data_IF_743265469057
#
_entry.id   IF_743265469057
#
_cell.length_a   1.000
_cell.length_b   1.000
_cell.length_c   1.000
_cell.angle_alpha   90.00
_cell.angle_beta   90.00
_cell.angle_gamma   90.00
#
_symmetry.space_group_name_H-M   'P 1'
#
loop_
_entity.id
_entity.type
_entity.pdbx_description
1 polymer ?
#
# COMPACT_ATOMS: atom_id res chain seq x y z
N UNK A 1 -0.65 18.07 34.85
CA UNK A 1 -0.25 18.81 33.19
C UNK A 1 -1.68 18.85 32.87
N UNK A 2 -1.88 20.20 32.34
CA UNK A 2 -3.58 20.73 32.22
C UNK A 2 -3.70 20.20 30.88
N UNK A 3 -4.61 19.10 30.79
CA UNK A 3 -4.94 18.78 29.23
C UNK A 3 -5.36 19.83 28.52
N UNK A 4 -4.90 19.77 27.19
CA UNK A 4 -5.49 20.46 26.20
C UNK A 4 -6.61 20.58 25.88
N UNK A 5 -7.71 22.00 26.15
CA UNK A 5 -8.69 21.70 25.73
C UNK A 5 -9.05 21.46 24.61
N UNK A 6 -10.45 20.20 24.70
CA UNK A 6 -10.90 19.75 23.05
C UNK A 6 -10.75 20.29 22.06
N UNK A 7 -11.40 21.60 22.33
CA UNK A 7 -11.27 22.58 20.99
C UNK A 7 -10.06 22.84 20.35
N UNK A 8 -9.29 22.96 21.39
CA UNK A 8 -7.71 22.94 20.75
C UNK A 8 -7.06 21.94 19.87
N UNK A 9 -7.23 20.47 20.67
CA UNK A 9 -7.00 19.33 20.04
C UNK A 9 -7.74 19.30 18.88
N UNK A 10 -8.92 19.31 18.53
CA UNK A 10 -9.52 19.03 17.33
C UNK A 10 -9.32 20.58 16.09
N UNK A 11 -8.88 21.72 16.79
CA UNK A 11 -8.12 23.16 15.99
C UNK A 11 -6.62 22.58 15.18
N UNK A 12 -6.02 21.80 16.31
CA UNK A 12 -4.74 21.22 15.80
C UNK A 12 -4.33 19.96 15.26
N UNK A 13 -5.86 19.35 15.12
CA UNK A 13 -5.88 17.85 14.35
C UNK A 13 -6.09 18.15 12.95
N UNK A 14 -7.69 19.05 12.95
CA UNK A 14 -8.00 19.43 11.64
C UNK A 14 -7.17 20.38 10.58
N UNK A 15 -6.00 21.37 11.33
CA UNK A 15 -5.35 21.86 10.76
C UNK A 15 -4.20 20.80 9.97
N UNK A 16 -3.42 19.96 11.13
CA UNK A 16 -2.73 18.44 10.46
C UNK A 16 -3.43 17.96 9.33
N UNK A 17 -5.01 17.48 9.02
CA UNK A 17 -5.30 17.01 7.87
C UNK A 17 -4.86 18.00 7.01
N UNK A 18 -5.48 18.97 7.09
CA UNK A 18 -5.76 20.11 5.97
C UNK A 18 -3.82 20.10 5.32
N UNK A 19 -3.09 20.17 6.67
CA UNK A 19 -1.78 20.29 6.07
C UNK A 19 -1.42 19.12 5.56
N UNK A 20 -1.90 18.16 5.94
CA UNK A 20 -1.02 16.46 5.26
C UNK A 20 -1.60 16.58 3.42
N UNK A 21 -2.99 16.97 3.66
CA UNK A 21 -4.09 16.86 2.36
C UNK A 21 -3.22 18.11 1.49
N UNK A 22 -3.11 19.69 2.11
CA UNK A 22 -2.09 19.85 0.74
C UNK A 22 -0.92 19.69 0.15
N UNK A 23 -0.13 19.29 1.32
CA UNK A 23 1.21 18.42 1.30
C UNK A 23 1.15 18.03 0.24
N UNK A 24 0.75 16.27 0.57
CA UNK A 24 0.78 15.55 -0.37
C UNK A 24 -0.27 15.64 -1.68
N UNK A 25 -1.12 16.57 -2.01
CA UNK A 25 -1.64 17.04 -2.66
C UNK A 25 -0.56 18.16 -4.01
N UNK A 26 0.20 18.98 -3.21
CA UNK A 26 1.10 19.34 -4.04
C UNK A 26 2.58 18.51 -4.14
N UNK A 27 3.06 17.72 -3.54
CA UNK A 27 3.48 16.73 -4.23
C UNK A 27 3.18 15.89 -5.51
N UNK A 28 2.20 15.88 -5.30
CA UNK A 28 1.64 14.61 -6.51
C UNK A 28 1.25 15.40 -7.69
N UNK A 29 0.55 16.56 -7.75
CA UNK A 29 0.66 17.22 -8.73
C UNK A 29 1.71 18.04 -9.59
N UNK A 30 3.07 18.31 -8.74
CA UNK A 30 4.04 18.14 -9.26
C UNK A 30 4.37 17.28 -9.93
N UNK A 31 4.82 15.98 -9.53
CA UNK A 31 4.92 14.81 -9.90
C UNK A 31 4.17 14.20 -11.15
N UNK A 32 2.52 14.36 -11.07
CA UNK A 32 2.16 14.02 -11.82
C UNK A 32 1.39 14.47 -13.00
N UNK A 33 2.12 16.03 -13.63
CA UNK A 33 1.72 16.26 -14.81
C UNK A 33 0.13 17.10 -14.00
N UNK A 34 -0.25 17.22 -12.88
CA UNK A 34 -1.61 17.72 -12.60
C UNK A 34 -2.56 16.64 -11.82
N UNK A 35 -2.17 15.56 -12.48
CA UNK A 35 -3.39 14.36 -11.66
C UNK A 35 -2.96 14.15 -10.14
N UNK A 36 -3.74 13.91 -9.79
CA UNK A 36 -3.73 13.14 -7.78
C UNK A 36 -4.55 12.33 -7.99
N UNK A 37 -3.45 11.20 -7.54
CA UNK A 37 -4.33 9.99 -7.46
C UNK A 37 -4.44 9.80 -6.22
N UNK A 38 -6.17 9.84 -5.82
CA UNK A 38 -6.93 9.69 -4.73
C UNK A 38 -6.29 8.38 -3.95
N UNK A 39 -6.46 7.40 -4.26
CA UNK A 39 -5.92 6.11 -3.61
C UNK A 39 -5.01 5.88 -3.19
N UNK A 40 -4.14 7.00 -3.25
CA UNK A 40 -2.12 6.94 -2.87
C UNK A 40 -2.67 7.85 -1.57
N UNK A 41 -3.02 9.27 -2.05
CA UNK A 41 -3.15 10.42 -0.96
C UNK A 41 -4.27 9.24 0.20
N UNK A 42 -4.97 8.79 0.31
CA UNK A 42 -5.94 8.09 0.79
C UNK A 42 -5.39 6.90 2.03
N UNK A 43 -4.69 6.14 1.02
CA UNK A 43 -3.63 5.33 2.03
C UNK A 43 -2.95 5.82 2.59
N UNK A 44 -1.73 7.18 2.38
CA UNK A 44 -0.94 7.98 3.35
C UNK A 44 -1.79 8.34 4.42
N UNK A 45 -3.37 8.95 4.16
CA UNK A 45 -3.99 9.41 5.40
C UNK A 45 -4.53 8.54 6.33
N UNK A 46 -4.80 7.18 5.73
CA UNK A 46 -5.49 5.82 6.86
C UNK A 46 -4.85 5.73 8.36
N UNK A 47 -3.10 5.26 8.00
CA UNK A 47 -2.65 4.94 9.40
C UNK A 47 -2.70 5.96 10.44
N UNK A 48 -2.96 7.44 9.68
CA UNK A 48 -2.83 8.56 10.91
C UNK A 48 -4.35 8.77 11.34
N UNK A 49 -5.23 8.24 10.42
CA UNK A 49 -7.25 8.73 10.27
C UNK A 49 -8.09 7.83 11.35
N UNK A 50 -7.41 6.50 11.29
CA UNK A 50 -7.68 4.94 11.50
C UNK A 50 -7.18 5.03 13.14
N UNK A 51 -8.45 4.75 14.10
CA UNK A 51 -8.28 5.16 15.69
C UNK A 51 -7.62 3.71 15.50
N UNK A 52 -6.45 3.08 16.13
CA UNK A 52 -6.08 1.89 16.84
C UNK A 52 -7.31 1.27 17.70
N UNK A 53 -7.98 1.90 18.54
CA UNK A 53 -8.84 1.38 19.13
C UNK A 53 -9.97 0.40 18.58
N UNK A 54 -10.34 1.16 17.17
CA UNK A 54 -11.63 0.52 15.78
C UNK A 54 -10.55 -1.09 15.51
N UNK A 55 -9.19 -1.82 15.98
CA UNK A 55 -8.65 -2.77 15.36
C UNK A 55 -9.05 -3.39 16.54
N UNK A 56 -8.33 -2.63 18.21
CA UNK A 56 -8.60 -3.30 19.18
C UNK A 56 -10.22 -3.94 19.45
N UNK A 57 -11.01 -3.00 19.35
CA UNK A 57 -12.74 -3.19 19.17
C UNK A 57 -12.70 -4.30 18.29
N UNK A 58 -12.73 -4.24 17.58
CA UNK A 58 -12.58 -5.46 16.64
C UNK A 58 -12.44 -6.86 16.59
N UNK A 59 -11.17 -6.87 17.27
CA UNK A 59 -10.24 -7.83 17.70
C UNK A 59 -10.81 -8.51 18.90
N UNK A 60 -11.17 -7.78 19.79
CA UNK A 60 -12.16 -7.97 20.53
C UNK A 60 -13.60 -8.44 20.72
N UNK A 61 -14.15 -7.88 19.70
CA UNK A 61 -15.15 -8.64 19.27
C UNK A 61 -14.99 -10.25 18.63
N UNK A 62 -14.31 -10.38 17.83
CA UNK A 62 -13.36 -11.76 17.38
C UNK A 62 -13.28 -12.67 18.29
N UNK A 63 -12.38 -12.45 19.50
CA UNK A 63 -12.00 -13.10 20.20
C UNK A 63 -13.17 -13.77 21.18
N UNK A 64 -14.39 -12.94 21.48
CA UNK A 64 -15.78 -12.71 22.23
C UNK A 64 -16.52 -14.20 21.61
N UNK A 65 -15.88 -14.40 20.49
CA UNK A 65 -17.08 -15.64 19.65
C UNK A 65 -16.02 -17.06 19.70
N UNK A 66 -17.04 -17.78 20.13
CA UNK A 66 -16.90 -19.49 20.09
C UNK A 66 -16.42 -19.76 18.69
N UNK A 67 -17.41 -19.32 17.56
CA UNK A 67 -16.85 -19.60 16.24
C UNK A 67 -17.14 -18.42 15.63
N UNK A 68 -16.48 -18.39 14.17
CA UNK A 68 -16.82 -17.34 13.33
C UNK A 68 -17.21 -17.47 12.27
N UNK A 69 -18.68 -17.08 11.60
CA UNK A 69 -19.11 -17.72 10.35
C UNK A 69 -19.32 -16.26 9.76
N UNK A 70 -19.69 -16.67 8.21
CA UNK A 70 -19.91 -15.72 7.03
C UNK A 70 -20.73 -14.93 7.35
N UNK A 71 -21.95 -15.42 7.99
CA UNK A 71 -22.94 -14.88 8.32
C UNK A 71 -23.05 -13.53 9.13
N UNK A 72 -22.07 -13.97 10.67
CA UNK A 72 -21.78 -13.19 11.21
C UNK A 72 -20.62 -11.73 10.72
N UNK A 73 -19.48 -12.38 10.28
CA UNK A 73 -18.82 -11.35 9.56
C UNK A 73 -19.92 -10.35 8.31
N UNK A 74 -20.83 -10.36 7.79
CA UNK A 74 -21.86 -10.14 6.71
C UNK A 74 -22.59 -9.06 7.86
N UNK A 75 -23.16 -9.52 9.06
CA UNK A 75 -23.81 -9.04 10.21
C UNK A 75 -22.94 -7.80 10.73
N UNK A 76 -21.91 -7.92 10.94
CA UNK A 76 -20.40 -7.38 11.64
C UNK A 76 -20.37 -6.00 10.49
N UNK A 77 -20.10 -6.28 9.71
CA UNK A 77 -20.15 -5.36 8.40
C UNK A 77 -21.39 -4.14 7.86
N UNK A 78 -22.41 -4.89 8.25
CA UNK A 78 -23.72 -3.91 8.02
C UNK A 78 -23.70 -3.05 9.46
N UNK A 79 -23.72 -3.97 10.59
CA UNK A 79 -23.65 -2.80 11.61
C UNK A 79 -22.84 -1.37 11.43
N UNK A 80 -21.64 -1.60 11.10
CA UNK A 80 -20.70 -0.59 11.00
C UNK A 80 -20.48 -0.08 9.88
N UNK A 81 -21.18 -0.32 8.96
CA UNK A 81 -22.04 0.66 7.79
C UNK A 81 -23.30 1.78 8.75
N UNK A 82 -23.99 1.23 9.40
CA UNK A 82 -24.68 1.87 9.95
C UNK A 82 -24.47 2.97 10.84
N UNK A 83 -23.64 2.65 12.03
CA UNK A 83 -22.97 3.05 12.89
C UNK A 83 -22.70 4.47 12.14
N UNK A 84 -21.68 4.03 11.03
CA UNK A 84 -21.02 5.10 10.77
C UNK A 84 -22.18 6.24 9.85
N UNK A 85 -23.24 5.82 8.95
CA UNK A 85 -24.29 6.46 8.34
C UNK A 85 -25.22 6.91 9.24
N UNK A 86 -25.30 7.12 10.50
CA UNK A 86 -25.55 7.61 12.07
C UNK A 86 -25.03 8.68 12.17
N UNK A 87 -23.65 8.71 11.64
CA UNK A 87 -22.94 10.36 11.98
C UNK A 87 -22.61 11.18 11.04
N UNK A 88 -23.69 10.87 9.46
CA UNK A 88 -23.79 11.72 8.63
C UNK A 88 -22.79 12.25 7.83
N UNK A 89 -21.82 10.77 7.52
CA UNK A 89 -20.77 10.76 6.57
C UNK A 89 -20.86 11.39 5.51
N UNK A 90 -21.97 11.65 4.39
CA UNK A 90 -22.26 11.86 3.82
C UNK A 90 -23.04 12.89 3.28
N UNK A 91 -23.45 13.93 3.95
CA UNK A 91 -23.77 15.27 4.45
C UNK A 91 -23.50 16.32 3.22
N UNK A 92 -22.57 15.77 2.47
CA UNK A 92 -21.47 16.82 1.37
C UNK A 92 -21.58 16.50 -0.14
N UNK A 93 -22.26 15.09 -0.10
CA UNK A 93 -22.67 14.41 -1.23
C UNK A 93 -24.41 15.09 -1.84
N UNK A 94 -24.47 14.58 -3.02
CA UNK A 94 -25.38 14.91 -3.41
C UNK A 94 -26.45 13.88 -3.42
N UNK A 95 -27.34 14.35 -3.36
CA UNK A 95 -28.91 13.58 -2.87
C UNK A 95 -29.10 12.45 -3.89
N UNK A 96 -29.30 11.50 -3.11
CA UNK A 96 -29.60 10.20 -4.04
C UNK A 96 -31.25 9.90 -4.69
N UNK A 97 -31.03 9.88 -5.91
CA UNK A 97 -31.79 9.74 -6.61
C UNK A 97 -32.91 8.44 -6.54
N UNK A 98 -34.04 9.10 -6.63
CA UNK A 98 -35.10 7.68 -6.10
C UNK A 98 -35.28 6.11 -6.69
N UNK A 99 -34.12 5.51 -7.84
CA UNK A 99 -33.46 4.62 -8.18
C UNK A 99 -33.25 3.96 -7.69
N UNK A 100 -31.71 4.77 -6.99
CA UNK A 100 -30.59 4.18 -6.06
C UNK A 100 -31.43 3.54 -4.87
N UNK A 101 -32.69 4.60 -4.55
CA UNK A 101 -32.98 4.55 -2.81
C UNK A 101 -34.13 3.00 -2.70
N UNK A 102 -34.80 3.24 -4.07
CA UNK A 102 -35.17 1.88 -4.84
C UNK A 102 -34.89 0.63 -5.00
N UNK A 103 -33.25 0.57 -4.93
CA UNK A 103 -32.05 -0.60 -5.28
C UNK A 103 -32.07 -0.70 -3.89
N UNK A 104 -32.45 -0.48 -2.68
CA UNK A 104 -32.06 -1.08 -1.35
C UNK A 104 -33.25 -1.29 -0.34
N UNK A 105 -32.86 -3.02 -1.08
CA UNK A 105 -33.76 -3.71 -0.65
C UNK A 105 -34.02 -4.08 0.98
N UNK A 106 -35.18 -4.05 1.77
CA UNK A 106 -34.99 -4.07 3.31
C UNK A 106 -35.27 -5.10 3.55
N UNK A 107 -35.36 -6.32 2.67
CA UNK A 107 -35.66 -7.58 3.24
C UNK A 107 -34.16 -8.16 3.02
N UNK A 108 -33.42 -7.84 2.61
CA UNK A 108 -31.88 -8.14 2.14
C UNK A 108 -31.32 -7.50 3.53
N UNK A 109 -31.82 -6.65 4.06
CA UNK A 109 -31.02 -5.90 5.20
C UNK A 109 -31.75 -5.95 6.50
N UNK A 110 -33.06 -6.25 6.64
CA UNK A 110 -33.47 -6.57 7.94
C UNK A 110 -32.88 -8.14 8.17
N UNK A 111 -32.82 -9.00 7.64
CA UNK A 111 -32.34 -10.07 8.00
C UNK A 111 -30.91 -10.22 8.65
N UNK A 112 -30.47 -8.99 8.95
CA UNK A 112 -28.92 -8.52 9.19
C UNK A 112 -28.80 -7.47 10.55
N UNK A 113 -29.75 -6.40 10.98
CA UNK A 113 -29.90 -6.04 12.14
C UNK A 113 -30.35 -6.48 13.25
N UNK A 114 -29.40 -6.53 13.93
CA UNK A 114 -30.15 -7.19 15.60
C UNK A 114 -31.40 -6.45 15.85
N UNK A 115 -32.75 -6.87 15.90
CA UNK A 115 -33.27 -6.31 16.93
C UNK A 115 -34.15 -4.86 16.92
N UNK A 116 -35.09 -4.50 16.26
CA UNK A 116 -36.10 -3.35 16.57
C UNK A 116 -35.08 -2.36 15.75
N UNK A 117 -34.49 -1.80 15.20
CA UNK A 117 -33.97 -0.78 14.02
C UNK A 117 -34.50 -0.98 13.09
N UNK A 118 -35.71 -0.07 12.42
CA UNK A 118 -36.45 -0.17 11.07
C UNK A 118 -35.84 0.81 10.44
N UNK A 119 -35.20 0.30 9.33
CA UNK A 119 -34.51 1.32 8.69
C UNK A 119 -35.34 2.25 7.60
N UNK A 120 -35.21 3.66 8.54
CA UNK A 120 -36.01 4.73 8.10
C UNK A 120 -35.45 5.62 6.34
N UNK A 121 -36.01 6.42 5.98
CA UNK A 121 -36.16 6.66 4.92
C UNK A 121 -34.93 7.32 4.45
N UNK A 122 -34.43 7.99 5.80
CA UNK A 122 -33.37 9.01 5.88
C UNK A 122 -31.94 8.21 5.76
N UNK A 123 -32.03 6.68 6.80
CA UNK A 123 -30.64 6.10 6.18
C UNK A 123 -30.90 5.38 5.05
N UNK A 124 -32.01 5.20 4.38
CA UNK A 124 -31.96 4.41 3.02
C UNK A 124 -31.11 5.41 1.69
N UNK A 125 -31.67 6.97 2.09
CA UNK A 125 -31.27 7.79 1.41
C UNK A 125 -29.72 8.01 1.35
N UNK A 126 -29.17 8.24 3.11
CA UNK A 126 -27.53 8.11 3.07
C UNK A 126 -26.86 7.10 2.32
N UNK A 127 -27.58 5.49 2.66
CA UNK A 127 -26.75 4.26 2.21
C UNK A 127 -26.90 4.33 0.85
N UNK A 128 -27.99 4.54 0.57
CA UNK A 128 -28.13 4.75 -1.14
C UNK A 128 -26.64 6.00 -1.40
N UNK A 129 -26.11 6.88 -0.96
CA UNK A 129 -25.09 7.65 -1.27
C UNK A 129 -23.98 7.02 -0.63
N UNK A 130 -23.59 6.51 -0.03
CA UNK A 130 -22.78 5.40 0.51
C UNK A 130 -22.03 4.71 -0.27
N UNK A 131 -23.22 3.97 -1.17
CA UNK A 131 -23.17 2.83 -2.15
C UNK A 131 -22.63 2.86 -3.51
N UNK A 132 -22.20 4.76 -3.83
CA UNK A 132 -21.63 5.07 -4.76
C UNK A 132 -20.42 5.01 -4.91
N UNK A 133 -19.86 4.80 -3.25
CA UNK A 133 -18.76 5.14 -3.29
C UNK A 133 -17.94 3.50 -2.82
N UNK A 134 -18.68 2.44 -2.47
CA UNK A 134 -18.43 0.95 -1.97
C UNK A 134 -18.27 0.14 -3.83
N UNK A 135 -17.87 -0.66 -3.47
CA UNK A 135 -17.24 -1.66 -4.54
C UNK A 135 -18.18 -3.19 -3.95
N UNK A 136 -19.01 -3.68 -4.80
CA UNK A 136 -19.90 -4.72 -4.35
C UNK A 136 -19.62 -6.04 -5.32
N UNK A 137 -18.68 -6.28 -4.44
CA UNK A 137 -18.60 -7.78 -5.64
C UNK A 137 -18.47 -9.41 -5.11
N UNK A 138 -19.65 -10.18 -5.13
CA UNK A 138 -19.66 -11.28 -4.50
C UNK A 138 -19.93 -11.01 -2.52
N UNK A 139 -18.93 -11.74 -1.70
CA UNK A 139 -19.15 -11.09 -0.97
C UNK A 139 -18.18 -10.11 -0.01
N UNK A 140 -17.31 -9.80 -0.73
CA UNK A 140 -16.20 -9.08 -0.46
C UNK A 140 -17.15 -7.59 -0.98
N UNK A 141 -17.09 -6.60 0.33
CA UNK A 141 -18.05 -5.11 0.18
C UNK A 141 -16.48 -4.47 0.66
N UNK A 142 -15.93 -3.20 0.24
CA UNK A 142 -15.00 -2.36 0.26
C UNK A 142 -15.31 -0.96 -0.27
N UNK A 143 -14.66 -0.16 0.64
CA UNK A 143 -14.64 1.42 -0.11
C UNK A 143 -13.88 1.18 -1.51
N UNK A 144 -14.08 2.02 -2.28
CA UNK A 144 -13.55 2.71 -3.71
C UNK A 144 -12.67 3.80 -3.15
N UNK A 145 -11.53 3.75 -2.64
CA UNK A 145 -10.71 4.45 -2.29
C UNK A 145 -10.56 5.85 -3.19
N UNK A 146 -10.28 5.62 -4.37
CA UNK A 146 -9.88 6.61 -5.47
C UNK A 146 -11.44 7.77 -5.33
N UNK A 147 -12.64 7.08 -5.45
CA UNK A 147 -14.11 7.92 -5.19
C UNK A 147 -14.04 8.21 -4.23
N UNK A 148 -13.96 7.63 -2.83
CA UNK A 148 -14.34 8.01 -2.16
C UNK A 148 -13.48 8.91 -1.51
N UNK A 149 -12.36 9.06 -1.59
CA UNK A 149 -10.65 9.85 -1.55
C UNK A 149 -11.04 10.98 -1.95
N UNK A 150 -11.23 11.11 -3.50
CA UNK A 150 -11.86 12.31 -3.79
C UNK A 150 -13.31 13.08 -3.20
N UNK A 151 -14.27 12.26 -2.99
CA UNK A 151 -15.36 13.21 -1.96
C UNK A 151 -14.90 13.70 -0.61
N UNK A 152 -13.83 12.80 0.14
CA UNK A 152 -13.00 13.33 1.32
C UNK A 152 -11.90 14.68 0.61
N UNK A 153 -11.61 14.42 0.19
CA UNK A 153 -10.49 15.73 -0.53
C UNK A 153 -11.38 17.17 -0.67
N UNK A 154 -12.94 16.75 -1.52
CA UNK A 154 -13.25 17.78 -2.13
C UNK A 154 -14.00 18.71 -0.85
N UNK A 155 -14.12 17.76 0.17
CA UNK A 155 -14.81 18.42 1.82
C UNK A 155 -13.97 17.94 2.98
N UNK A 156 -12.77 18.59 2.55
CA UNK A 156 -11.93 18.31 3.89
C UNK A 156 -12.01 19.59 5.09
N UNK A 157 -12.02 20.62 4.02
CA UNK A 157 -12.01 21.74 4.86
C UNK A 157 -14.02 22.13 5.22
N UNK A 158 -14.62 21.39 5.02
CA UNK A 158 -16.15 21.36 5.76
C UNK A 158 -16.26 20.16 6.91
N UNK A 159 -15.16 18.98 6.52
CA UNK A 159 -15.08 18.05 7.77
C UNK A 159 -14.63 18.73 8.50
N UNK A 160 -15.40 18.00 9.81
CA UNK A 160 -14.51 17.62 11.54
C UNK A 160 -13.79 16.57 11.36
N UNK A 161 -12.93 16.59 12.67
CA UNK A 161 -12.05 15.62 12.38
C UNK A 161 -12.75 14.30 12.61
N UNK A 162 -13.75 13.90 13.68
CA UNK A 162 -14.79 13.26 14.06
C UNK A 162 -15.32 12.22 12.68
N UNK A 163 -15.65 13.53 11.58
CA UNK A 163 -16.28 13.17 10.43
C UNK A 163 -15.03 12.06 9.57
N UNK A 164 -13.68 13.10 9.04
CA UNK A 164 -13.08 11.96 8.73
C UNK A 164 -12.40 10.87 9.07
N UNK A 165 -12.33 10.89 10.83
CA UNK A 165 -11.71 9.38 11.41
C UNK A 165 -12.87 8.55 11.20
N UNK A 166 -15.03 8.80 11.24
CA UNK A 166 -15.38 7.93 10.89
C UNK A 166 -15.38 7.50 9.84
N UNK A 167 -15.06 7.63 8.77
CA UNK A 167 -14.89 7.10 6.99
C UNK A 167 -13.71 6.60 7.04
N UNK A 168 -12.61 6.37 7.87
CA UNK A 168 -11.45 5.46 7.66
C UNK A 168 -11.62 4.77 8.42
N UNK A 169 -12.62 4.75 9.72
CA UNK A 169 -12.60 3.69 10.68
C UNK A 169 -13.49 2.67 9.93
N UNK A 170 -14.53 3.35 9.01
CA UNK A 170 -15.65 2.57 8.21
C UNK A 170 -14.53 1.34 7.31
N UNK A 171 -13.37 1.85 6.52
CA UNK A 171 -12.73 1.49 5.59
C UNK A 171 -11.53 0.04 6.37
N UNK A 172 -11.13 0.58 7.67
CA UNK A 172 -10.50 -0.33 8.58
C UNK A 172 -11.26 -1.44 8.58
N UNK A 173 -12.76 -1.36 9.28
CA UNK A 173 -13.12 -2.56 9.78
C UNK A 173 -14.01 -3.59 8.14
N UNK A 174 -13.96 -2.61 7.18
CA UNK A 174 -14.69 -3.40 6.10
C UNK A 174 -13.16 -4.25 5.82
N UNK A 175 -12.23 -3.46 5.73
CA UNK A 175 -11.14 -4.60 5.26
C UNK A 175 -10.39 -5.49 6.20
N UNK A 176 -10.70 -5.59 7.48
CA UNK A 176 -10.83 -6.64 8.65
C UNK A 176 -12.03 -7.67 8.44
N UNK A 177 -13.47 -7.55 7.74
CA UNK A 177 -13.91 -8.11 7.80
C UNK A 177 -13.38 -8.75 6.56
N UNK A 178 -13.35 -8.13 5.26
CA UNK A 178 -12.99 -9.16 4.44
C UNK A 178 -11.66 -9.86 4.14
N UNK A 179 -10.28 -9.44 5.46
CA UNK A 179 -9.74 -10.56 5.73
C UNK A 179 -10.09 -11.54 6.09
N UNK A 180 -10.79 -11.38 7.25
CA UNK A 180 -11.47 -12.89 7.76
C UNK A 180 -12.50 -13.85 6.91
N UNK A 181 -12.96 -12.84 5.93
CA UNK A 181 -14.13 -13.59 4.84
C UNK A 181 -12.51 -14.76 3.81
N UNK A 182 -11.86 -14.02 3.67
CA UNK A 182 -10.52 -14.28 2.70
C UNK A 182 -9.66 -15.59 3.71
N UNK A 183 -9.88 -15.17 4.91
CA UNK A 183 -9.52 -16.67 5.64
C UNK A 183 -10.05 -17.72 5.60
N UNK A 184 -11.66 -17.62 5.42
CA UNK A 184 -12.63 -19.07 5.18
C UNK A 184 -12.91 -19.14 4.06
N UNK A 185 -12.39 -18.49 3.04
CA UNK A 185 -12.55 -18.38 1.39
C UNK A 185 -11.62 -17.69 0.62
N UNK A 186 -10.21 -18.34 0.71
CA UNK A 186 -9.33 -18.05 -0.02
C UNK A 186 -9.00 -17.39 -1.61
N UNK A 187 -10.41 -17.99 -2.24
CA UNK A 187 -10.66 -17.22 -3.51
C UNK A 187 -10.94 -15.76 -3.62
N UNK A 188 -11.66 -15.69 -2.76
CA UNK A 188 -11.71 -13.92 -2.18
C UNK A 188 -10.97 -13.06 -2.66
N UNK A 189 -9.31 -13.58 -2.26
CA UNK A 189 -8.57 -12.95 -2.48
C UNK A 189 -8.36 -11.79 -3.72
N UNK A 190 -8.75 -12.71 -4.70
CA UNK A 190 -8.68 -12.26 -6.05
C UNK A 190 -9.67 -11.04 -6.50
N UNK A 191 -10.58 -11.28 -5.96
CA UNK A 191 -11.75 -9.65 -6.17
C UNK A 191 -10.73 -8.77 -5.00
N UNK A 192 -10.43 -8.66 -3.84
CA UNK A 192 -9.57 -7.65 -3.54
C UNK A 192 -8.51 -7.36 -4.35
N UNK A 193 -7.58 -8.56 -4.76
CA UNK A 193 -6.43 -7.50 -5.75
C UNK A 193 -6.77 -7.03 -7.02
N UNK A 194 -7.89 -6.91 -7.28
CA UNK A 194 -8.88 -6.52 -8.62
C UNK A 194 -8.47 -4.90 -8.20
N UNK A 195 -9.34 -4.27 -7.00
CA UNK A 195 -9.18 -2.92 -6.42
C UNK A 195 -8.05 -2.61 -5.52
N UNK A 196 -7.91 -3.62 -5.18
CA UNK A 196 -6.52 -2.58 -4.13
C UNK A 196 -5.57 -2.93 -5.24
N UNK A 197 -4.79 -1.76 -5.56
CA UNK A 197 -3.54 -1.54 -6.04
C UNK A 197 -3.00 -2.40 -5.01
N UNK A 198 -2.50 -3.62 -4.85
CA UNK A 198 -1.04 -4.53 -4.00
C UNK A 198 -0.22 -3.14 -4.08
N UNK A 199 0.42 -3.00 -2.85
CA UNK A 199 1.74 -3.31 -3.30
C UNK A 199 2.50 -3.97 -4.65
N UNK A 200 3.36 -3.12 -5.25
CA UNK A 200 3.76 -4.20 -6.32
C UNK A 200 4.36 -5.10 -5.14
N UNK A 201 4.39 -6.53 -5.56
CA UNK A 201 5.28 -7.22 -4.64
C UNK A 201 6.77 -6.83 -4.58
N UNK A 202 7.58 -6.69 -3.81
CA UNK A 202 8.57 -5.96 -3.74
C UNK A 202 9.98 -6.56 -5.05
N UNK A 203 9.42 -7.70 -5.30
CA UNK A 203 9.74 -8.00 -6.83
C UNK A 203 9.58 -7.00 -8.18
N UNK A 204 8.43 -5.86 -8.07
CA UNK A 204 8.71 -5.02 -9.11
C UNK A 204 8.88 -3.69 -9.17
N UNK A 205 10.32 -3.73 -7.74
CA UNK A 205 10.38 -2.67 -7.53
C UNK A 205 11.79 -1.85 -8.59
N UNK A 206 11.26 -0.77 -9.75
CA UNK A 206 12.44 -0.21 -10.64
C UNK A 206 13.50 -0.54 -10.40
N UNK A 207 14.52 -0.48 -9.19
CA UNK A 207 15.76 -1.23 -9.01
C UNK A 207 16.06 -2.31 -9.17
N UNK A 208 14.82 -3.14 -8.43
CA UNK A 208 14.91 -4.61 -8.56
C UNK A 208 15.09 -5.52 -9.93
N UNK A 209 13.73 -4.73 -10.83
CA UNK A 209 13.93 -5.27 -12.27
C UNK A 209 14.99 -4.35 -13.24
N UNK A 210 15.76 -3.72 -12.84
CA UNK A 210 16.96 -2.68 -12.96
C UNK A 210 18.14 -3.84 -12.99
N UNK A 211 18.45 -4.30 -11.84
CA UNK A 211 19.14 -4.66 -11.23
C UNK A 211 19.79 -5.95 -11.70
N UNK A 212 18.10 -6.98 -11.50
CA UNK A 212 18.07 -8.31 -12.67
C UNK A 212 18.05 -8.22 -13.70
N UNK A 213 17.65 -7.01 -15.13
CA UNK A 213 17.80 -6.63 -16.24
C UNK A 213 19.45 -6.43 -16.48
N UNK A 214 20.58 -5.82 -15.89
CA UNK A 214 21.93 -6.00 -15.31
C UNK A 214 22.48 -7.24 -15.29
N UNK A 215 22.00 -7.93 -14.51
CA UNK A 215 22.73 -8.92 -13.57
C UNK A 215 22.50 -9.95 -14.31
N UNK A 216 21.47 -10.32 -15.29
CA UNK A 216 20.99 -11.31 -15.59
C UNK A 216 20.87 -11.47 -17.49
N UNK A 217 21.99 -10.18 -17.45
CA UNK A 217 22.42 -10.29 -19.46
C UNK A 217 23.10 -11.74 -19.37
N UNK A 218 23.25 -12.11 -20.47
CA UNK A 218 24.15 -13.41 -21.50
C UNK A 218 25.48 -13.05 -20.95
N UNK A 219 26.14 -11.52 -21.39
CA UNK A 219 27.58 -11.71 -21.31
C UNK A 219 27.89 -11.14 -19.96
N UNK A 220 27.16 -10.82 -19.13
CA UNK A 220 27.47 -10.45 -17.97
C UNK A 220 27.10 -12.11 -17.38
N UNK A 221 26.35 -13.01 -17.40
CA UNK A 221 26.37 -14.40 -16.69
C UNK A 221 27.58 -14.87 -17.25
N UNK A 222 28.30 -14.64 -18.32
CA UNK A 222 29.55 -15.71 -18.38
C UNK A 222 30.30 -15.02 -17.96
N UNK A 223 30.72 -14.55 -16.86
CA UNK A 223 31.63 -14.15 -16.42
C UNK A 223 31.42 -14.66 -14.55
N UNK A 224 30.25 -15.33 -14.08
CA UNK A 224 30.06 -15.74 -12.76
C UNK A 224 31.13 -16.80 -12.70
N UNK A 225 31.42 -17.24 -11.65
CA UNK A 225 32.69 -18.61 -11.30
C UNK A 225 32.09 -19.48 -11.00
N UNK A 226 31.02 -19.79 -11.63
CA UNK A 226 30.30 -21.60 -11.66
C UNK A 226 28.60 -21.00 -12.03
N UNK A 227 28.61 -21.06 -12.99
CA UNK A 227 27.79 -21.20 -13.93
C UNK A 227 26.42 -22.26 -13.63
N UNK A 228 26.90 -23.18 -13.14
CA UNK A 228 25.34 -24.18 -12.80
C UNK A 228 24.86 -23.58 -11.23
N UNK A 229 25.46 -23.23 -10.18
CA UNK A 229 25.51 -22.62 -9.33
C UNK A 229 24.32 -20.94 -9.34
N UNK A 230 25.24 -20.32 -10.11
CA UNK A 230 24.93 -18.97 -9.95
C UNK A 230 24.66 -18.69 -11.17
N UNK A 231 23.65 -19.17 -11.56
CA UNK A 231 22.54 -18.81 -12.84
C UNK A 231 21.54 -17.89 -12.88
N UNK A 232 20.66 -17.79 -14.36
CA UNK A 232 20.12 -16.38 -14.09
C UNK A 232 18.65 -16.41 -13.12
N UNK A 233 18.14 -17.77 -13.06
CA UNK A 233 17.40 -18.05 -11.80
C UNK A 233 17.82 -17.78 -10.35
N UNK A 234 19.35 -18.05 -10.25
CA UNK A 234 19.44 -17.87 -8.81
C UNK A 234 20.05 -16.11 -8.55
N UNK A 235 20.33 -15.30 -10.00
CA UNK A 235 20.27 -14.26 -9.76
C UNK A 235 18.96 -13.38 -9.24
N UNK A 236 17.77 -13.68 -10.19
CA UNK A 236 16.67 -13.32 -9.89
C UNK A 236 16.29 -13.46 -8.51
N UNK A 237 16.32 -14.72 -7.60
CA UNK A 237 15.99 -15.40 -6.85
C UNK A 237 16.76 -14.13 -5.47
N UNK A 238 18.24 -14.46 -5.59
CA UNK A 238 19.10 -13.30 -4.87
C UNK A 238 18.49 -11.91 -4.93
N UNK A 239 18.21 -10.94 -5.96
CA UNK A 239 17.82 -9.69 -6.09
C UNK A 239 16.29 -9.55 -4.99
N UNK A 240 15.45 -10.78 -5.53
CA UNK A 240 13.97 -10.39 -4.91
C UNK A 240 14.49 -10.79 -2.78
N UNK A 241 15.54 -11.90 -2.45
CA UNK A 241 16.03 -11.74 -1.12
C UNK A 241 16.35 -10.58 -0.55
N UNK A 242 17.50 -9.85 -1.27
CA UNK A 242 17.82 -8.59 -1.15
C UNK A 242 17.03 -7.41 -0.94
N UNK A 243 15.73 -7.49 -1.58
CA UNK A 243 15.01 -6.56 -1.76
C UNK A 243 13.77 -6.75 -0.51
N UNK A 244 13.87 -8.02 -0.05
CA UNK A 244 12.86 -8.22 0.84
C UNK A 244 13.69 -8.15 2.56
N UNK A 245 15.09 -8.29 2.14
CA UNK A 245 16.09 -8.08 3.38
C UNK A 245 15.49 -6.24 4.03
N UNK A 246 15.91 -6.34 5.34
CA UNK A 246 15.86 -5.27 5.96
C UNK A 246 16.99 -3.57 4.96
N UNK A 247 17.67 -4.50 3.98
CA UNK A 247 18.08 -3.07 3.05
C UNK A 247 17.13 -2.63 1.88
N UNK A 248 16.33 -3.65 1.26
CA UNK A 248 15.45 -3.33 0.85
C UNK A 248 14.82 -2.09 0.52
N UNK A 249 14.18 -1.46 1.58
CA UNK A 249 13.45 0.07 2.51
C UNK A 249 14.53 1.46 2.10
N UNK A 250 15.97 0.91 2.73
CA UNK A 250 16.58 1.45 2.29
C UNK A 250 17.15 1.68 0.50
N UNK A 251 17.43 0.73 -0.09
CA UNK A 251 17.48 0.55 -1.34
C UNK A 251 16.53 1.35 -1.65
N UNK A 252 15.00 1.57 -1.56
CA UNK A 252 14.45 2.69 -2.01
C UNK A 252 13.98 3.76 -1.75
N UNK A 253 14.52 4.16 -0.87
CA UNK A 253 14.90 5.69 -0.74
C UNK A 253 15.52 6.23 -0.99
N UNK A 254 17.06 5.63 -1.48
CA UNK A 254 18.01 6.18 -2.11
C UNK A 254 17.46 6.08 -3.71
N UNK A 255 16.89 4.85 -4.04
CA UNK A 255 16.80 5.39 -5.41
C UNK A 255 15.37 6.54 -5.92
N UNK A 256 14.59 6.73 -5.07
CA UNK A 256 14.12 8.33 -5.15
C UNK A 256 15.00 9.15 -5.66
N UNK A 257 16.29 9.32 -4.89
CA UNK A 257 17.03 9.96 -5.23
C UNK A 257 17.74 10.26 -6.71
N UNK A 258 17.47 10.50 -7.75
CA UNK A 258 18.04 10.24 -8.90
C UNK A 258 19.55 10.70 -9.42
N UNK A 259 20.29 11.49 -8.53
CA UNK A 259 21.60 11.22 -8.05
C UNK A 259 22.04 9.75 -7.93
N UNK A 260 21.56 9.24 -7.25
CA UNK A 260 22.00 7.71 -6.33
C UNK A 260 21.65 6.23 -7.37
N UNK A 261 20.57 6.60 -7.92
CA UNK A 261 20.20 5.46 -8.96
C UNK A 261 21.06 4.66 -9.39
N UNK A 262 22.37 5.41 -10.03
CA UNK A 262 22.97 4.58 -10.92
C UNK A 262 23.81 3.93 -10.13
N UNK A 263 24.34 4.44 -8.68
CA UNK A 263 25.11 3.75 -7.50
C UNK A 263 24.82 2.33 -7.00
N UNK A 264 23.00 2.00 -7.37
CA UNK A 264 22.60 1.49 -6.53
C UNK A 264 22.94 -0.42 -7.50
N UNK A 265 22.75 -0.65 -8.48
CA UNK A 265 23.13 -1.74 -9.48
C UNK A 265 24.59 -1.62 -9.45
N UNK A 266 25.45 -0.89 -9.14
CA UNK A 266 27.17 -0.70 -9.72
C UNK A 266 27.53 -1.53 -7.94
N UNK A 267 26.67 -1.40 -6.78
CA UNK A 267 27.04 -1.31 -5.32
C UNK A 267 26.75 -2.72 -5.47
N UNK A 268 25.87 -3.06 -5.54
CA UNK A 268 25.31 -4.56 -6.03
C UNK A 268 25.86 -5.71 -6.40
N UNK A 269 26.44 -5.37 -7.62
CA UNK A 269 27.47 -5.86 -8.33
C UNK A 269 28.87 -5.82 -8.22
N UNK A 270 29.11 -4.95 -6.96
CA UNK A 270 30.26 -4.98 -6.41
C UNK A 270 30.63 -5.38 -5.08
N UNK A 271 29.37 -6.04 -4.36
CA UNK A 271 29.43 -6.75 -3.68
C UNK A 271 29.16 -8.39 -3.93
N UNK A 272 28.61 -8.47 -5.13
CA UNK A 272 28.69 -10.01 -5.32
C UNK A 272 30.22 -10.15 -6.09
N UNK A 273 30.90 -9.62 -7.07
CA UNK A 273 32.44 -9.84 -6.47
C UNK A 273 33.13 -9.83 -5.20
N UNK A 274 33.34 -9.50 -4.49
CA UNK A 274 33.49 -9.45 -3.11
C UNK A 274 33.16 -10.79 -2.63
N UNK A 275 31.69 -11.30 -2.69
CA UNK A 275 31.11 -12.67 -2.29
C UNK A 275 31.57 -13.54 -3.49
N UNK A 276 32.80 -13.58 -4.48
CA UNK A 276 32.87 -14.77 -5.01
C UNK A 276 31.76 -15.01 -6.69
N UNK A 277 30.92 -14.44 -6.21
CA UNK A 277 30.15 -14.90 -7.65
C UNK A 277 30.75 -14.56 -8.95
N UNK A 278 31.14 -13.46 -9.07
CA UNK A 278 31.54 -13.12 -10.27
C UNK A 278 33.19 -13.16 -10.01
N UNK A 279 33.75 -13.98 -11.23
CA UNK A 279 35.16 -14.44 -11.15
C UNK A 279 35.77 -13.33 -11.50
N UNK A 280 35.93 -11.91 -11.51
CA UNK A 280 36.22 -10.72 -12.38
C UNK A 280 36.49 -9.56 -11.41
N UNK A 281 37.56 -8.71 -11.92
CA UNK A 281 37.71 -7.73 -11.67
C UNK A 281 36.57 -6.26 -11.95
N UNK A 282 36.49 -5.42 -11.57
CA UNK A 282 35.48 -4.37 -11.42
C UNK A 282 35.18 -3.99 -12.56
N UNK A 283 36.52 -3.24 -13.53
CA UNK A 283 36.33 -2.65 -15.05
C UNK A 283 36.13 -3.55 -16.08
N UNK A 284 36.59 -4.83 -16.17
CA UNK A 284 35.85 -5.99 -16.82
C UNK A 284 34.16 -6.07 -16.55
N UNK A 285 33.63 -6.37 -15.22
CA UNK A 285 32.07 -6.01 -14.90
C UNK A 285 31.69 -5.02 -15.48
N UNK A 286 32.18 -3.78 -15.21
CA UNK A 286 31.29 -2.90 -15.73
C UNK A 286 30.95 -2.43 -17.10
N UNK A 287 32.47 -2.82 -17.89
CA UNK A 287 32.41 -2.75 -19.70
C UNK A 287 31.20 -3.86 -19.76
N UNK A 288 31.15 -4.87 -19.08
CA UNK A 288 30.20 -6.12 -19.89
C UNK A 288 28.97 -5.72 -19.55
N UNK A 289 28.74 -4.78 -18.85
CA UNK A 289 27.41 -4.49 -18.63
C UNK A 289 27.03 -3.74 -19.26
N UNK A 290 26.03 -3.98 -20.18
CA UNK A 290 25.38 -2.62 -21.17
C UNK A 290 24.13 -1.86 -20.70
N UNK A 291 24.60 -0.85 -20.33
CA UNK A 291 23.65 -0.15 -19.21
C UNK A 291 22.75 0.63 -20.36
N UNK A 292 21.78 0.03 -20.84
CA UNK A 292 20.36 0.56 -22.00
C UNK A 292 19.48 1.50 -21.14
N UNK A 293 19.62 1.69 -20.06
CA UNK A 293 18.75 3.20 -19.58
C UNK A 293 19.57 4.42 -19.28
N UNK A 294 18.55 5.30 -19.36
CA UNK A 294 19.14 6.52 -19.48
C UNK A 294 20.89 7.49 -18.70
N UNK A 295 20.94 7.31 -18.32
CA UNK A 295 21.72 6.57 -17.49
C UNK A 295 23.29 7.49 -18.28
N UNK A 296 23.24 8.65 -18.75
CA UNK A 296 24.51 9.38 -19.61
C UNK A 296 25.57 9.26 -18.77
N UNK A 297 26.27 7.73 -18.64
CA UNK A 297 27.65 7.88 -17.74
C UNK A 297 29.02 6.78 -18.60
N UNK A 298 30.03 7.10 -18.20
CA UNK A 298 31.36 6.74 -18.92
C UNK A 298 31.87 5.34 -18.11
N UNK A 299 31.73 4.56 -18.70
CA UNK A 299 31.86 3.17 -18.15
C UNK A 299 33.52 3.49 -17.13
N UNK A 300 33.93 4.00 -16.91
CA UNK A 300 35.33 3.90 -16.14
C UNK A 300 34.42 5.03 -14.76
N UNK A 301 33.41 5.55 -14.79
CA UNK A 301 32.61 6.07 -13.28
C UNK A 301 31.81 5.30 -13.13
N UNK A 302 31.33 4.06 -13.59
CA UNK A 302 30.36 3.07 -13.47
C UNK A 302 31.15 2.06 -12.06
N UNK A 303 32.50 1.54 -12.73
CA UNK A 303 33.41 0.89 -11.98
C UNK A 303 33.67 1.53 -10.81
N UNK A 304 33.85 2.37 -10.76
CA UNK A 304 34.17 3.39 -9.37
C UNK A 304 32.80 3.12 -8.56
N UNK A 305 31.69 3.12 -9.05
CA UNK A 305 30.61 3.00 -8.32
C UNK A 305 30.30 1.57 -7.56
N UNK A 306 30.94 0.47 -8.01
CA UNK A 306 30.78 -0.95 -7.37
C UNK A 306 31.52 -0.81 -6.09
N UNK A 307 32.07 0.29 -5.49
CA UNK A 307 32.65 0.97 -4.25
C UNK A 307 33.76 -0.07 -3.83
N UNK A 308 34.43 0.07 -3.00
CA UNK A 308 35.46 -0.55 -1.91
C UNK A 308 34.55 -1.28 -0.50
N UNK A 309 35.22 -1.77 0.30
CA UNK A 309 34.51 -2.63 1.63
C UNK A 309 33.51 -1.41 2.25
N UNK A 310 34.48 -0.20 2.84
CA UNK A 310 33.84 0.90 3.39
C UNK A 310 32.76 1.15 2.84
N UNK A 311 32.04 0.91 1.24
CA UNK A 311 31.24 1.73 0.72
C UNK A 311 30.91 0.87 0.28
N UNK A 312 30.52 -0.58 0.50
CA UNK A 312 29.25 -1.44 0.25
C UNK A 312 28.65 -1.93 1.15
N UNK A 313 27.29 -1.14 1.28
CA UNK A 313 26.05 -1.36 2.47
C UNK A 313 25.41 -2.57 2.59
N UNK A 314 25.68 -3.54 1.53
CA UNK A 314 24.98 -4.53 1.72
C UNK A 314 26.21 -5.81 1.73
N UNK A 315 27.28 -5.73 1.69
CA UNK A 315 28.30 -7.02 1.63
C UNK A 315 28.07 -7.51 2.44
N UNK A 316 27.49 -7.69 3.89
CA UNK A 316 27.56 -8.20 4.87
C UNK A 316 26.66 -9.42 4.65
N UNK A 317 25.26 -8.96 4.12
CA UNK A 317 24.11 -9.52 3.86
C UNK A 317 24.48 -10.30 2.61
N UNK A 318 25.08 -9.82 1.44
CA UNK A 318 25.69 -10.66 -0.13
C UNK A 318 26.31 -11.72 0.34
N UNK A 319 27.52 -11.29 1.13
CA UNK A 319 28.28 -12.50 2.04
C UNK A 319 27.50 -14.02 2.44
N UNK A 320 26.74 -13.44 3.93
CA UNK A 320 25.98 -14.51 4.37
C UNK A 320 25.02 -15.27 3.70
N UNK A 321 24.11 -14.26 2.37
CA UNK A 321 23.45 -14.93 1.85
C UNK A 321 23.79 -16.01 0.51
N UNK A 322 25.53 -15.57 -0.03
CA UNK A 322 26.00 -16.61 -0.80
C UNK A 322 26.95 -17.73 -0.19
N UNK A 323 27.03 -17.43 1.27
CA UNK A 323 27.54 -18.63 2.17
C UNK A 323 26.54 -20.13 2.53
N UNK A 324 24.97 -19.76 2.52
CA UNK A 324 23.96 -20.43 2.78
C UNK A 324 23.32 -20.79 2.16
N UNK A 325 23.43 -20.06 0.60
CA UNK A 325 23.07 -20.87 -0.77
C UNK A 325 24.23 -21.11 -1.86
#
# INVERSE_FOLDING_TARGET
MDLVPSDMQELFQKSMLISLSILKTSEMVHNSGGQIDYQQLYQLLKPLLTDPEVINSYNKWKSDLCCMTPQMLKHKRLQVIFDVLKRDIMKYDEDAFNYEVNEINDDEITQWISCEEKLDDNLKKELAKLKRYLIKEGDIIMIDRQKFGKYAMKHIKAFSYEDARAMFELDATLDMVNADLVAQNPRLQTIINKYRLQPEPFNAFAPAKIIKSILTQTEVLALVSNKQKYNAQWIEQFVDNLMASEHGRKIAEDWANSKKRIKIPALVAGCLISAGVFKCSKPKLARTIRIRHDFKVKTECYATYMGMKREQPYLEWVLAHVESN
#
